data_IF_873651101447
#
_entry.id   IF_873651101447
#
_cell.length_a   1.000
_cell.length_b   1.000
_cell.length_c   1.000
_cell.angle_alpha   90.00
_cell.angle_beta   90.00
_cell.angle_gamma   90.00
#
_symmetry.space_group_name_H-M   'P 1'
#
loop_
_entity.id
_entity.type
_entity.pdbx_description
1 polymer ?
#
# COMPACT_ATOMS: atom_id res chain seq x y z
N UNK A 1 20.56 -38.56 29.07
CA UNK A 1 21.35 -39.84 28.74
C UNK A 1 22.65 -39.04 28.45
N UNK A 2 23.12 -39.59 28.98
CA UNK A 2 24.92 -39.31 29.81
C UNK A 2 25.28 -40.10 28.65
N UNK A 3 26.34 -39.70 27.98
CA UNK A 3 27.18 -40.85 27.53
C UNK A 3 28.21 -41.02 27.51
N UNK A 4 28.71 -42.42 28.52
CA UNK A 4 29.85 -42.50 28.93
C UNK A 4 31.34 -43.19 27.75
N UNK A 5 32.24 -43.32 27.46
CA UNK A 5 33.13 -43.98 26.61
C UNK A 5 34.13 -44.10 27.85
N UNK A 6 34.51 -45.59 27.87
CA UNK A 6 35.00 -45.93 28.83
C UNK A 6 36.43 -46.43 27.75
N UNK A 7 37.83 -46.52 28.56
CA UNK A 7 39.06 -47.04 28.13
C UNK A 7 39.33 -48.32 28.96
N UNK A 8 39.34 -49.45 29.08
CA UNK A 8 40.08 -50.22 30.13
C UNK A 8 41.22 -50.90 29.31
N UNK A 9 42.02 -51.53 30.27
CA UNK A 9 42.86 -52.74 30.04
C UNK A 9 42.76 -53.70 29.46
N UNK A 10 43.74 -55.09 28.86
CA UNK A 10 43.28 -56.18 29.02
C UNK A 10 43.33 -57.00 30.16
N UNK A 11 42.58 -56.02 31.47
CA UNK A 11 43.28 -57.11 33.01
C UNK A 11 41.40 -56.41 33.63
N UNK A 12 41.46 -55.80 32.05
CA UNK A 12 39.77 -55.35 32.83
C UNK A 12 39.81 -53.51 34.11
N UNK A 13 40.93 -53.54 33.87
CA UNK A 13 41.13 -51.71 34.68
C UNK A 13 40.46 -50.95 33.69
N UNK A 14 39.86 -50.35 34.52
CA UNK A 14 39.27 -48.46 34.05
C UNK A 14 40.34 -47.84 33.91
N UNK A 15 41.14 -47.40 32.66
CA UNK A 15 42.18 -46.98 32.03
C UNK A 15 41.83 -44.58 32.29
N UNK A 16 40.65 -44.94 31.71
CA UNK A 16 40.15 -43.63 31.83
C UNK A 16 38.70 -43.39 31.34
N UNK A 17 38.37 -42.50 32.23
CA UNK A 17 36.62 -42.08 32.04
C UNK A 17 36.50 -40.70 30.96
N UNK A 18 35.55 -41.19 30.39
CA UNK A 18 35.05 -39.82 29.68
C UNK A 18 33.67 -39.69 29.89
N UNK A 19 33.62 -38.25 30.50
CA UNK A 19 31.59 -37.66 30.41
C UNK A 19 31.55 -37.19 29.49
N UNK A 20 30.47 -37.41 28.82
CA UNK A 20 30.72 -36.43 27.62
C UNK A 20 29.11 -35.24 28.44
N UNK A 21 28.98 -34.29 28.93
CA UNK A 21 27.63 -33.32 29.13
C UNK A 21 27.49 -33.10 27.73
N UNK A 22 26.14 -33.89 27.79
CA UNK A 22 25.94 -33.37 26.12
C UNK A 22 25.06 -31.92 26.64
N UNK A 23 26.27 -30.67 26.88
CA UNK A 23 25.23 -29.46 26.69
C UNK A 23 23.64 -29.44 26.05
N UNK A 24 22.64 -29.09 26.43
CA UNK A 24 21.22 -28.80 25.76
C UNK A 24 21.77 -27.74 24.52
N UNK A 25 21.36 -28.82 23.44
CA UNK A 25 21.37 -28.11 22.11
C UNK A 25 20.97 -26.89 21.88
N UNK A 26 22.07 -25.86 21.92
CA UNK A 26 21.87 -24.60 21.28
C UNK A 26 21.03 -24.13 20.48
N UNK A 27 19.84 -24.08 20.97
CA UNK A 27 18.69 -24.07 19.92
C UNK A 27 18.72 -22.25 19.38
N UNK A 28 19.85 -21.93 18.36
CA UNK A 28 19.88 -20.33 17.86
C UNK A 28 18.54 -20.52 16.46
N UNK A 29 17.47 -19.12 16.87
CA UNK A 29 16.64 -19.64 15.90
C UNK A 29 16.75 -17.66 15.24
N UNK A 30 16.61 -18.49 14.11
CA UNK A 30 16.78 -17.13 13.06
C UNK A 30 15.72 -16.37 12.41
N UNK A 31 15.54 -15.36 12.18
CA UNK A 31 14.10 -14.69 11.88
C UNK A 31 13.63 -15.05 10.27
N UNK A 32 12.42 -14.78 10.58
CA UNK A 32 12.02 -15.01 8.93
C UNK A 32 12.23 -13.56 8.23
N UNK A 33 11.64 -13.49 6.94
CA UNK A 33 12.28 -12.49 5.92
C UNK A 33 10.67 -11.91 6.70
N UNK A 34 11.16 -9.95 6.57
CA UNK A 34 10.49 -9.19 6.88
C UNK A 34 10.02 -8.23 6.17
N UNK A 35 8.94 -7.81 5.64
CA UNK A 35 8.80 -6.58 4.31
C UNK A 35 7.72 -5.69 4.71
N UNK A 36 7.97 -4.25 4.40
CA UNK A 36 7.42 -3.58 4.43
C UNK A 36 7.39 -2.03 3.75
N UNK A 37 6.27 -1.76 3.39
CA UNK A 37 6.32 -0.36 2.32
C UNK A 37 6.19 0.84 3.23
N UNK A 38 7.12 1.73 2.28
CA UNK A 38 7.76 2.86 3.16
C UNK A 38 7.57 3.92 2.20
N UNK A 39 7.09 4.99 2.16
CA UNK A 39 6.58 5.97 0.90
C UNK A 39 7.58 7.24 1.48
N UNK A 40 8.61 7.22 0.55
CA UNK A 40 9.40 8.99 0.28
C UNK A 40 9.21 9.81 1.03
N UNK A 41 9.33 10.64 2.31
CA UNK A 41 8.26 11.82 2.68
C UNK A 41 9.76 12.89 3.14
N UNK A 42 10.39 13.30 2.24
CA UNK A 42 11.76 14.27 2.28
C UNK A 42 11.53 14.35 0.92
N UNK A 43 10.27 14.86 -0.02
CA UNK A 43 10.02 15.45 -1.07
C UNK A 43 10.12 17.34 -0.85
N UNK A 44 10.28 17.82 -1.75
CA UNK A 44 9.95 19.14 -1.77
C UNK A 44 8.29 19.80 -1.95
N UNK A 45 7.93 20.81 -1.33
CA UNK A 45 6.61 21.33 -1.33
C UNK A 45 5.72 20.99 -2.94
N UNK A 46 4.70 20.19 -3.04
CA UNK A 46 4.04 20.06 -3.92
C UNK A 46 3.56 18.42 -4.79
N UNK A 47 5.19 18.11 -3.76
CA UNK A 47 5.43 16.40 -4.44
C UNK A 47 4.99 15.60 -3.74
N UNK A 48 4.98 14.32 -4.47
CA UNK A 48 4.76 13.20 -3.97
C UNK A 48 5.77 11.96 -3.76
N UNK A 49 6.24 11.11 -2.81
CA UNK A 49 7.22 10.41 -3.08
C UNK A 49 6.50 9.45 -3.60
N UNK A 50 7.03 8.08 -4.16
CA UNK A 50 6.44 6.75 -3.98
C UNK A 50 6.46 5.90 -3.25
N UNK A 51 6.14 4.75 -3.15
CA UNK A 51 6.23 3.87 -2.35
C UNK A 51 6.78 3.09 -2.40
N UNK A 52 8.10 2.30 -1.80
CA UNK A 52 9.04 1.70 -2.25
C UNK A 52 8.94 0.17 -0.83
N UNK A 53 9.25 -0.97 -1.24
CA UNK A 53 9.38 -2.23 -1.14
C UNK A 53 10.75 -2.13 0.37
N UNK A 54 10.67 -2.19 1.27
CA UNK A 54 12.18 -2.58 2.01
C UNK A 54 11.91 -3.93 2.79
N UNK A 55 12.97 -4.74 2.52
CA UNK A 55 12.90 -6.10 2.92
C UNK A 55 14.33 -6.50 3.98
N UNK A 56 13.57 -7.08 4.91
CA UNK A 56 14.68 -7.50 5.91
C UNK A 56 14.53 -9.18 5.26
N UNK A 57 15.91 -9.61 5.08
CA UNK A 57 16.12 -11.15 4.89
C UNK A 57 15.56 -11.95 5.72
N UNK A 58 15.47 -13.23 5.46
CA UNK A 58 14.77 -14.43 6.31
C UNK A 58 16.93 -14.44 6.95
N UNK A 59 16.76 -15.20 8.00
CA UNK A 59 18.46 -15.50 9.00
C UNK A 59 19.04 -13.98 8.78
N UNK A 60 18.92 -12.87 8.79
CA UNK A 60 19.57 -11.74 9.09
C UNK A 60 19.96 -11.48 10.61
N UNK A 61 18.96 -11.78 11.32
CA UNK A 61 19.00 -11.42 13.09
C UNK A 61 18.99 -13.20 13.19
N UNK A 62 19.76 -13.35 14.61
CA UNK A 62 19.30 -14.44 15.53
C UNK A 62 19.04 -14.24 16.67
N UNK A 63 18.43 -15.32 17.60
CA UNK A 63 18.31 -14.80 18.72
C UNK A 63 18.44 -16.50 19.69
N UNK A 64 19.24 -16.57 20.99
CA UNK A 64 18.76 -18.10 21.72
C UNK A 64 18.35 -18.12 22.52
N UNK A 65 17.24 -16.96 22.34
CA UNK A 65 15.95 -16.51 23.12
C UNK A 65 15.16 -17.69 22.76
N UNK A 66 14.20 -16.79 21.69
CA UNK A 66 12.84 -17.45 20.86
C UNK A 66 13.03 -17.28 19.34
N UNK A 67 12.05 -17.60 18.65
CA UNK A 67 11.96 -17.27 17.39
C UNK A 67 11.65 -15.84 17.50
N UNK A 68 10.28 -15.52 18.02
CA UNK A 68 9.76 -13.93 18.15
C UNK A 68 10.75 -13.37 18.43
N UNK A 69 11.95 -13.37 19.71
CA UNK A 69 13.02 -12.32 19.74
C UNK A 69 13.41 -12.31 18.39
N UNK A 70 14.41 -13.19 17.73
CA UNK A 70 14.82 -13.29 16.52
C UNK A 70 13.97 -12.33 15.08
N UNK A 71 12.67 -12.29 15.28
CA UNK A 71 11.71 -11.61 14.51
C UNK A 71 11.16 -10.52 14.76
N UNK A 72 11.33 -10.14 16.25
CA UNK A 72 11.34 -8.81 16.71
C UNK A 72 12.46 -7.96 16.57
N UNK A 73 14.27 -8.38 16.08
CA UNK A 73 15.00 -7.68 16.24
C UNK A 73 14.91 -7.14 14.74
N UNK A 74 14.43 -8.54 13.57
CA UNK A 74 14.19 -7.83 12.38
C UNK A 74 13.13 -6.90 11.72
N UNK A 75 11.70 -6.90 12.83
CA UNK A 75 11.26 -6.07 12.47
C UNK A 75 11.74 -4.48 12.73
N UNK A 76 12.36 -4.46 14.36
CA UNK A 76 12.95 -3.26 14.58
C UNK A 76 14.11 -2.22 13.57
N UNK A 77 14.72 -3.70 13.12
CA UNK A 77 15.64 -2.99 11.42
C UNK A 77 14.42 -2.55 10.63
N UNK A 78 13.74 -3.08 10.47
CA UNK A 78 12.83 -3.03 9.18
C UNK A 78 12.57 -1.56 9.27
N UNK A 79 11.77 -0.96 10.47
CA UNK A 79 10.87 0.15 10.86
C UNK A 79 12.15 0.79 11.11
N UNK A 80 13.76 0.78 11.83
CA UNK A 80 14.71 1.74 11.88
C UNK A 80 15.21 2.14 10.14
N UNK A 81 15.24 1.47 9.53
CA UNK A 81 15.92 1.78 8.16
C UNK A 81 15.06 1.63 6.78
N UNK A 82 13.59 1.20 7.06
CA UNK A 82 13.16 1.65 6.09
C UNK A 82 12.06 2.63 5.15
N UNK A 83 12.40 3.64 6.29
CA UNK A 83 12.34 5.05 5.97
C UNK A 83 13.65 5.51 5.03
N UNK A 84 14.48 5.61 5.93
CA UNK A 84 15.70 6.41 5.21
C UNK A 84 15.68 5.29 3.64
N UNK A 85 15.85 4.42 3.68
CA UNK A 85 15.69 3.52 2.40
C UNK A 85 14.67 4.16 1.31
N UNK A 86 13.42 4.36 1.78
CA UNK A 86 12.61 4.86 0.59
C UNK A 86 12.75 6.41 0.61
N UNK A 87 13.59 6.79 1.46
CA UNK A 87 14.09 8.64 0.92
C UNK A 87 15.33 8.39 0.10
N UNK A 88 16.17 7.45 0.25
CA UNK A 88 17.17 7.32 -0.80
C UNK A 88 16.95 6.76 -2.19
N UNK A 89 15.95 5.60 -2.16
CA UNK A 89 15.77 5.35 -3.72
C UNK A 89 14.42 5.89 -4.02
N UNK A 90 13.28 6.11 -2.97
CA UNK A 90 12.27 6.52 -3.87
C UNK A 90 12.12 7.88 -4.44
N UNK A 91 11.50 7.92 -5.48
CA UNK A 91 11.26 9.15 -6.90
C UNK A 91 10.46 10.06 -6.11
N UNK A 92 10.39 11.42 -6.14
CA UNK A 92 9.55 12.41 -5.86
C UNK A 92 8.70 12.27 -7.61
N UNK A 93 7.48 12.83 -7.16
CA UNK A 93 6.40 13.16 -8.69
C UNK A 93 5.29 14.26 -8.21
N UNK A 94 5.38 15.03 -9.34
CA UNK A 94 4.07 16.27 -9.13
C UNK A 94 2.80 14.91 -9.02
N UNK A 95 2.42 15.53 -8.09
CA UNK A 95 0.93 15.53 -7.64
C UNK A 95 -0.01 15.77 -9.16
N UNK A 96 -1.12 14.97 -9.14
CA UNK A 96 -2.44 15.71 -9.78
C UNK A 96 -3.39 15.83 -8.77
N UNK A 97 -3.99 17.42 -8.30
CA UNK A 97 -4.69 17.47 -7.33
C UNK A 97 -6.11 16.77 -8.21
N UNK A 98 -6.70 16.11 -7.41
CA UNK A 98 -8.25 15.95 -7.87
C UNK A 98 -9.45 16.40 -6.73
N UNK A 99 -10.39 17.30 -7.27
CA UNK A 99 -11.41 18.33 -6.56
C UNK A 99 -12.82 17.79 -7.32
N UNK A 100 -13.82 17.45 -6.27
CA UNK A 100 -14.84 17.62 -6.62
C UNK A 100 -15.63 18.77 -6.27
N UNK A 101 -16.88 18.86 -7.23
CA UNK A 101 -17.81 20.26 -6.58
C UNK A 101 -19.26 19.15 -7.38
N UNK A 102 -20.14 19.66 -6.22
CA UNK A 102 -21.33 19.05 -6.71
C UNK A 102 -22.25 19.93 -6.89
N UNK A 103 -22.38 20.67 -7.97
CA UNK A 103 -23.88 21.58 -8.12
C UNK A 103 -25.25 21.50 -8.53
N UNK A 104 -25.55 20.37 -7.95
CA UNK A 104 -26.53 19.80 -8.34
C UNK A 104 -28.16 20.17 -7.28
N UNK A 105 -29.00 20.93 -7.73
CA UNK A 105 -30.24 21.60 -7.32
C UNK A 105 -31.36 20.73 -6.67
N UNK A 106 -32.08 21.10 -5.49
CA UNK A 106 -33.18 20.91 -5.40
C UNK A 106 -34.31 20.72 -6.31
N UNK A 107 -35.38 19.81 -6.51
CA UNK A 107 -35.14 18.49 -5.82
C UNK A 107 -34.40 17.48 -6.55
N UNK A 108 -33.32 17.60 -7.44
CA UNK A 108 -32.47 16.79 -8.05
C UNK A 108 -31.34 16.30 -6.88
N UNK A 109 -31.11 15.12 -6.43
CA UNK A 109 -29.95 15.13 -6.20
C UNK A 109 -29.32 13.57 -6.48
N UNK A 110 -27.70 13.81 -6.58
CA UNK A 110 -27.15 13.57 -6.81
C UNK A 110 -25.86 13.55 -6.52
N UNK A 111 -25.25 12.04 -6.10
CA UNK A 111 -23.49 12.70 -5.52
C UNK A 111 -22.48 11.26 -6.25
N UNK A 112 -21.64 11.65 -6.26
CA UNK A 112 -20.40 10.25 -5.79
C UNK A 112 -20.37 9.92 -4.88
N UNK A 113 -21.01 8.59 -4.58
CA UNK A 113 -20.36 7.66 -3.14
C UNK A 113 -19.13 7.38 -3.64
N UNK A 114 -18.55 6.88 -4.64
CA UNK A 114 -17.28 6.30 -4.76
C UNK A 114 -16.81 6.45 -6.10
N UNK A 115 -15.09 6.64 -6.04
CA UNK A 115 -14.29 7.21 -7.06
C UNK A 115 -12.73 6.00 -7.35
N UNK A 116 -13.17 5.23 -8.02
CA UNK A 116 -12.00 4.45 -8.03
C UNK A 116 -11.14 5.08 -9.32
N UNK A 117 -9.79 4.67 -9.08
CA UNK A 117 -8.79 5.46 -9.80
C UNK A 117 -7.81 3.83 -9.76
N UNK A 118 -8.07 3.43 -10.94
CA UNK A 118 -7.34 1.92 -11.63
C UNK A 118 -6.57 2.61 -12.85
N UNK A 119 -5.54 0.94 -12.89
CA UNK A 119 -4.33 1.46 -14.15
C UNK A 119 -4.85 1.22 -15.42
N UNK A 120 -3.77 0.67 -15.97
CA UNK A 120 -4.53 0.27 -17.42
C UNK A 120 -4.75 -1.31 -17.62
N UNK A 121 -4.32 -2.20 -16.24
CA UNK A 121 -4.85 -3.75 -16.10
C UNK A 121 -5.92 -3.85 -15.46
N UNK A 122 -7.22 -2.36 -15.10
CA UNK A 122 -8.02 -2.55 -14.35
C UNK A 122 -7.77 -2.59 -12.68
N UNK A 123 -6.47 -2.68 -12.42
CA UNK A 123 -6.54 -2.89 -11.04
C UNK A 123 -6.57 -1.59 -10.37
N UNK A 124 -7.58 -1.38 -8.81
CA UNK A 124 -7.89 -0.51 -8.40
C UNK A 124 -6.89 -0.11 -7.63
N UNK A 125 -5.98 0.91 -7.64
CA UNK A 125 -4.96 1.69 -7.19
C UNK A 125 -5.50 2.65 -5.97
N UNK A 126 -6.24 3.13 -6.16
CA UNK A 126 -6.97 3.91 -5.18
C UNK A 126 -8.46 4.30 -5.29
N UNK A 127 -9.28 4.26 -3.68
CA UNK A 127 -10.59 4.25 -3.92
C UNK A 127 -10.70 5.53 -3.12
N UNK A 128 -11.76 6.66 -3.00
CA UNK A 128 -12.48 8.04 -2.50
C UNK A 128 -13.59 7.81 -2.66
N UNK A 129 -13.80 8.16 -1.46
CA UNK A 129 -15.41 8.78 -1.24
C UNK A 129 -15.64 10.26 -1.44
N UNK A 130 -17.24 10.93 -1.19
CA UNK A 130 -17.16 12.25 -1.31
C UNK A 130 -16.81 13.31 -0.89
N UNK A 131 -16.39 13.26 0.59
CA UNK A 131 -15.78 14.04 1.83
C UNK A 131 -14.90 13.85 1.20
N UNK A 132 -13.46 12.82 0.83
CA UNK A 132 -12.24 13.12 0.87
C UNK A 132 -12.02 13.85 -0.57
N UNK A 133 -12.96 13.16 -1.63
CA UNK A 133 -12.68 14.39 -2.81
C UNK A 133 -13.84 16.31 -2.82
N UNK A 134 -14.20 16.14 -1.66
CA UNK A 134 -14.71 17.54 -1.74
C UNK A 134 -13.05 18.66 -0.86
N UNK A 135 -12.75 17.49 -0.05
CA UNK A 135 -11.77 17.88 0.94
C UNK A 135 -10.38 18.14 -0.56
N UNK A 136 -10.10 17.73 -1.15
CA UNK A 136 -9.26 17.52 -2.43
C UNK A 136 -8.47 16.47 -1.83
N UNK A 137 -8.14 15.34 -3.01
CA UNK A 137 -7.06 14.23 -2.60
C UNK A 137 -5.88 14.67 -4.00
N UNK A 138 -4.27 14.37 -3.79
CA UNK A 138 -3.64 14.01 -5.10
C UNK A 138 -3.46 12.76 -4.98
N UNK A 139 -3.15 12.42 -6.20
CA UNK A 139 -2.33 11.18 -6.83
C UNK A 139 -0.88 11.41 -7.91
N UNK A 140 -0.62 10.38 -7.72
CA UNK A 140 0.66 10.44 -8.99
C UNK A 140 0.21 11.12 -10.26
N UNK A 141 1.11 11.44 -11.39
CA UNK A 141 1.04 11.77 -12.71
C UNK A 141 0.87 10.10 -12.94
N UNK A 142 0.00 9.77 -14.35
CA UNK A 142 0.14 8.69 -14.38
C UNK A 142 -1.45 8.95 -16.13
N UNK A 143 -1.27 7.54 -16.16
CA UNK A 143 -2.41 7.44 -17.25
C UNK A 143 -3.48 6.12 -16.43
N UNK A 144 -4.87 6.57 -16.41
CA UNK A 144 -5.71 6.06 -15.31
C UNK A 144 -7.09 5.52 -15.63
N UNK A 145 -7.82 4.87 -15.43
CA UNK A 145 -8.86 4.69 -15.74
C UNK A 145 -9.64 4.86 -14.61
N UNK A 146 -10.62 5.90 -14.80
CA UNK A 146 -11.15 6.45 -13.81
C UNK A 146 -12.88 5.89 -13.52
N UNK A 147 -13.41 5.23 -11.96
CA UNK A 147 -14.84 4.48 -11.85
C UNK A 147 -15.62 5.30 -11.39
N UNK A 148 -16.53 5.58 -11.73
CA UNK A 148 -17.53 6.50 -10.41
C UNK A 148 -18.87 5.67 -10.26
N UNK A 149 -18.96 5.71 -8.79
CA UNK A 149 -20.40 5.60 -8.61
C UNK A 149 -21.22 6.77 -8.20
N UNK A 150 -22.59 6.63 -8.83
CA UNK A 150 -23.27 7.70 -9.22
C UNK A 150 -24.88 7.15 -8.59
N UNK A 151 -25.17 7.32 -6.93
CA UNK A 151 -26.44 6.59 -7.12
C UNK A 151 -27.54 7.93 -6.98
N UNK A 152 -28.36 7.62 -7.75
CA UNK A 152 -29.23 8.57 -7.89
C UNK A 152 -30.21 8.56 -6.29
N UNK A 153 -30.12 9.68 -5.74
CA UNK A 153 -30.65 10.21 -4.34
C UNK A 153 -32.47 10.40 -4.98
N UNK A 154 -32.99 10.32 -6.40
CA UNK A 154 -34.23 10.14 -6.09
C UNK A 154 -35.11 9.46 -7.70
N UNK A 155 -36.03 8.34 -7.36
CA UNK A 155 -36.44 7.79 -8.83
C UNK A 155 -36.63 8.48 -9.92
N UNK A 156 -36.27 8.12 -11.07
CA UNK A 156 -36.66 8.59 -12.42
C UNK A 156 -36.05 9.89 -12.88
N UNK A 157 -35.17 10.35 -12.11
CA UNK A 157 -34.80 11.33 -12.71
C UNK A 157 -33.04 11.73 -12.76
N UNK A 158 -32.70 10.77 -13.68
CA UNK A 158 -30.74 10.80 -13.86
C UNK A 158 -30.19 11.51 -15.38
N UNK A 159 -30.35 12.61 -15.28
CA UNK A 159 -29.65 13.54 -16.21
C UNK A 159 -28.54 14.30 -15.67
N UNK A 160 -27.37 13.44 -15.54
CA UNK A 160 -26.09 14.39 -14.74
C UNK A 160 -25.11 14.00 -15.86
N UNK A 161 -24.68 15.48 -15.73
CA UNK A 161 -23.10 15.39 -16.37
C UNK A 161 -22.23 15.44 -15.14
N UNK A 162 -21.55 14.28 -15.68
CA UNK A 162 -20.30 14.89 -14.82
C UNK A 162 -19.32 14.81 -15.65
N UNK A 163 -18.39 15.51 -15.48
CA UNK A 163 -17.15 16.31 -16.18
C UNK A 163 -16.21 15.86 -15.50
N UNK A 164 -14.75 16.17 -16.13
CA UNK A 164 -13.34 15.88 -15.69
C UNK A 164 -12.55 16.87 -17.16
N UNK A 165 -12.30 18.11 -15.97
CA UNK A 165 -11.12 19.13 -16.72
C UNK A 165 -10.00 18.00 -16.18
N UNK A 166 -8.73 17.90 -17.10
CA UNK A 166 -7.73 17.37 -17.17
C UNK A 166 -6.98 18.30 -18.54
N UNK A 167 -5.41 18.13 -18.42
CA UNK A 167 -4.27 18.49 -19.14
C UNK A 167 -4.70 17.21 -20.64
N UNK A 168 -5.64 16.68 -20.80
CA UNK A 168 -6.41 15.63 -21.76
C UNK A 168 -6.69 16.31 -22.25
N UNK A 169 -7.71 17.02 -21.76
CA UNK A 169 -9.47 18.02 -22.90
C UNK A 169 -9.99 17.16 -21.24
N UNK A 170 -11.23 17.87 -21.95
CA UNK A 170 -12.83 17.56 -21.28
C UNK A 170 -13.23 16.12 -21.98
N UNK A 171 -13.83 15.77 -20.93
CA UNK A 171 -14.70 14.26 -21.04
C UNK A 171 -15.85 14.46 -20.28
N UNK A 172 -17.13 14.62 -21.37
CA UNK A 172 -18.48 14.38 -20.80
C UNK A 172 -18.89 13.09 -20.43
N UNK A 173 -19.67 12.83 -19.67
CA UNK A 173 -20.69 11.68 -19.60
C UNK A 173 -21.98 12.10 -19.36
N UNK A 174 -22.98 11.57 -19.71
CA UNK A 174 -24.23 12.00 -19.41
C UNK A 174 -24.52 10.17 -18.85
N UNK A 175 -25.20 10.11 -17.71
CA UNK A 175 -25.95 8.50 -17.05
C UNK A 175 -27.17 8.96 -16.60
N UNK A 176 -27.70 7.85 -17.49
CA UNK A 176 -29.13 7.41 -17.55
C UNK A 176 -29.45 5.85 -16.30
N UNK A 177 -29.43 5.89 -15.23
CA UNK A 177 -29.97 4.90 -14.82
C UNK A 177 -28.86 3.37 -14.61
N UNK A 178 -27.83 3.97 -14.41
CA UNK A 178 -26.93 2.80 -14.35
C UNK A 178 -26.05 3.26 -12.73
N UNK A 179 -25.64 2.95 -11.76
CA UNK A 179 -24.75 2.93 -11.11
C UNK A 179 -23.23 3.44 -11.00
N UNK A 180 -22.75 2.81 -12.02
CA UNK A 180 -21.21 2.58 -12.26
C UNK A 180 -20.96 3.46 -13.58
N UNK A 181 -20.06 4.03 -13.51
CA UNK A 181 -19.54 5.12 -14.75
C UNK A 181 -17.72 4.80 -15.22
N UNK A 182 -17.53 3.86 -16.29
CA UNK A 182 -15.62 4.16 -16.03
C UNK A 182 -15.89 4.83 -17.60
N UNK A 183 -14.32 5.77 -17.12
CA UNK A 183 -13.65 6.54 -17.94
C UNK A 183 -12.25 5.68 -17.99
N UNK A 184 -11.57 5.84 -19.79
CA UNK A 184 -10.71 4.85 -19.62
C UNK A 184 -9.53 5.85 -19.99
N UNK A 185 -8.16 5.83 -20.10
CA UNK A 185 -7.11 6.70 -20.96
C UNK A 185 -6.69 8.02 -20.45
N UNK A 186 -7.38 7.77 -19.27
CA UNK A 186 -6.99 9.73 -18.77
C UNK A 186 -6.15 10.14 -18.42
N UNK A 187 -5.29 10.77 -18.81
CA UNK A 187 -3.71 11.26 -18.67
C UNK A 187 -4.02 12.19 -17.92
N UNK A 188 -3.62 11.53 -16.30
CA UNK A 188 -3.14 12.64 -15.34
C UNK A 188 -1.75 13.42 -15.56
N UNK A 189 -1.72 14.48 -16.35
CA UNK A 189 -0.45 15.05 -16.63
C UNK A 189 -0.91 17.07 -16.15
N UNK A 190 -0.42 17.00 -14.71
CA UNK A 190 -0.14 18.38 -14.56
C UNK A 190 -1.59 19.21 -14.87
N UNK A 191 -1.84 20.15 -13.63
CA UNK A 191 -3.03 20.94 -13.75
C UNK A 191 -4.28 20.26 -12.97
N UNK A 192 -4.80 20.48 -11.84
CA UNK A 192 -5.76 20.06 -10.96
C UNK A 192 -6.64 18.92 -11.98
N UNK A 193 -7.22 17.65 -11.68
CA UNK A 193 -8.13 17.31 -12.13
C UNK A 193 -9.83 18.06 -11.34
N UNK A 194 -10.18 18.66 -11.91
CA UNK A 194 -11.69 18.83 -11.67
C UNK A 194 -12.62 17.98 -11.76
N UNK A 195 -13.28 17.12 -11.12
CA UNK A 195 -14.65 16.30 -11.52
C UNK A 195 -15.66 17.43 -10.82
N UNK A 196 -16.45 17.80 -12.13
CA UNK A 196 -17.89 18.34 -11.71
C UNK A 196 -18.85 17.15 -12.06
N UNK A 197 -20.15 17.55 -11.36
CA UNK A 197 -20.98 17.19 -11.58
C UNK A 197 -22.19 17.69 -11.01
N UNK A 198 -23.00 17.92 -12.83
CA UNK A 198 -24.28 19.36 -12.19
C UNK A 198 -25.28 17.92 -13.00
N UNK A 199 -26.46 17.71 -11.92
CA UNK A 199 -27.90 17.49 -12.80
C UNK A 199 -28.32 18.73 -12.91
N UNK A 200 -29.26 18.40 -13.89
CA UNK A 200 -30.21 19.15 -14.47
C UNK A 200 -31.16 18.80 -15.27
N UNK A 201 -32.44 19.58 -15.61
CA UNK A 201 -33.87 18.91 -15.91
C UNK A 201 -33.84 18.57 -17.18
#
# INVERSE_FOLDING_TARGET
MVSFSEISNRNGDLLKNYTYNQGTANTYYYNTAKTGTFTKNNCSSGLMGSTVSYTVPANSFGSTTSQAAADALAMAALTAHGQAHANATGVCTAGVAISYQNDTFAPFDGYISQLQVKNESGTVLYTFNEAQLTAGVSIPQGTYTLSFIIPVGTSGHSWGTCSIVSASGYNEFYGIGAPVYNISGVVMTASTALIYLNSYM
#
